data_IF_877805501532
#
_entry.id   IF_877805501532
#
_cell.length_a   1.000
_cell.length_b   1.000
_cell.length_c   1.000
_cell.angle_alpha   90.00
_cell.angle_beta   90.00
_cell.angle_gamma   90.00
#
_symmetry.space_group_name_H-M   'P 1'
#
loop_
_entity.id
_entity.type
_entity.pdbx_description
1 polymer ?
#
# COMPACT_ATOMS: atom_id res chain seq x y z
N UNK A 1 -4.46 3.99 -28.50
CA UNK A 1 -4.47 2.80 -27.48
C UNK A 1 -3.73 3.13 -26.39
N UNK A 2 -3.72 3.19 -25.20
CA UNK A 2 -2.98 2.99 -24.34
C UNK A 2 -2.70 4.45 -23.49
N UNK A 3 -3.78 4.62 -22.64
CA UNK A 3 -4.18 5.75 -21.77
C UNK A 3 -5.19 5.60 -20.47
N UNK A 4 -5.58 6.34 -19.85
CA UNK A 4 -3.76 6.10 -18.45
C UNK A 4 -3.99 5.48 -17.35
N UNK A 5 -3.09 6.05 -16.31
CA UNK A 5 -3.64 5.77 -14.54
C UNK A 5 -2.35 4.26 -14.04
N UNK A 6 -1.88 4.17 -14.79
CA UNK A 6 -0.72 4.23 -13.42
C UNK A 6 -0.53 5.05 -12.51
N UNK A 7 -0.94 4.88 -11.28
CA UNK A 7 -0.82 4.74 -9.88
C UNK A 7 -0.06 6.24 -9.68
N UNK A 8 -0.61 7.20 -8.90
CA UNK A 8 0.12 8.49 -8.14
C UNK A 8 -1.65 8.65 -7.52
N UNK A 9 -1.36 8.44 -6.30
CA UNK A 9 -1.75 9.34 -5.06
C UNK A 9 -1.54 10.55 -5.30
N UNK A 10 -2.88 11.28 -5.52
CA UNK A 10 -2.25 12.94 -5.53
C UNK A 10 -2.41 13.12 -4.46
N UNK A 11 -1.36 13.47 -3.15
CA UNK A 11 -1.37 14.30 -2.30
C UNK A 11 -1.47 15.34 -2.25
N UNK A 12 -2.84 15.37 -1.55
CA UNK A 12 -3.32 17.32 -1.70
C UNK A 12 -2.86 17.88 -1.52
N UNK A 13 -2.25 19.13 -2.90
CA UNK A 13 -1.64 20.52 -2.56
C UNK A 13 -2.04 21.37 -1.44
N UNK A 14 -2.03 21.84 -0.47
CA UNK A 14 -2.31 22.62 0.56
C UNK A 14 -1.79 23.56 0.20
N UNK A 15 -2.04 24.52 -0.63
CA UNK A 15 -1.61 25.97 -0.48
C UNK A 15 -2.62 27.09 -0.14
N UNK A 16 -2.56 27.28 1.49
CA UNK A 16 -3.13 28.56 2.08
C UNK A 16 -2.02 29.36 2.36
N UNK A 17 -1.69 30.61 1.73
CA UNK A 17 -1.41 32.19 2.17
C UNK A 17 -2.15 32.69 2.86
N UNK A 18 -2.00 34.11 3.70
CA UNK A 18 -0.99 34.12 4.70
C UNK A 18 -1.97 35.19 5.85
N UNK A 19 -1.34 34.68 7.56
CA UNK A 19 -1.30 35.39 8.17
C UNK A 19 -2.60 36.22 8.91
N UNK A 20 -3.07 35.88 10.05
CA UNK A 20 -3.45 37.16 11.21
C UNK A 20 -2.93 36.69 12.13
N UNK A 21 -2.54 37.80 12.63
CA UNK A 21 -1.43 37.92 14.46
C UNK A 21 -3.50 38.08 15.32
N UNK A 22 -2.55 37.80 16.56
CA UNK A 22 -2.68 37.92 17.82
C UNK A 22 -3.49 37.28 18.69
N UNK A 23 -2.71 37.58 19.69
CA UNK A 23 -3.57 37.54 21.44
C UNK A 23 -3.67 35.81 22.05
N UNK A 24 -2.78 35.70 22.84
CA UNK A 24 -3.59 34.92 23.76
C UNK A 24 -2.99 33.86 24.38
N UNK A 25 -2.11 34.05 25.65
CA UNK A 25 -1.73 33.21 26.89
C UNK A 25 -2.75 32.13 27.02
N UNK A 26 -2.79 30.84 26.94
CA UNK A 26 -2.79 29.74 28.68
C UNK A 26 -1.91 29.11 28.64
N UNK A 27 -1.40 28.75 29.75
CA UNK A 27 -0.44 28.29 30.06
C UNK A 27 -0.62 27.12 31.02
N UNK A 28 -0.84 26.01 29.87
CA UNK A 28 -1.10 24.69 30.73
C UNK A 28 0.56 23.88 29.75
N UNK A 29 0.67 23.26 30.75
CA UNK A 29 2.37 22.78 29.99
C UNK A 29 1.57 21.60 29.68
N UNK A 30 1.55 21.32 27.85
CA UNK A 30 1.22 20.77 27.21
C UNK A 30 2.62 20.14 26.91
N UNK A 31 3.09 19.31 27.54
CA UNK A 31 3.94 18.27 26.62
C UNK A 31 4.07 18.04 25.80
N UNK A 32 3.83 18.74 24.90
CA UNK A 32 4.17 17.82 22.94
C UNK A 32 4.88 16.79 23.07
N UNK A 33 4.94 15.66 22.99
CA UNK A 33 5.93 14.68 22.67
C UNK A 33 6.35 14.98 21.47
N UNK A 34 7.34 15.76 21.15
CA UNK A 34 8.09 15.84 19.54
C UNK A 34 8.62 14.85 19.91
N UNK A 35 8.21 14.09 18.62
CA UNK A 35 8.90 12.67 18.49
C UNK A 35 10.17 13.05 18.13
N UNK A 36 10.90 12.73 18.62
CA UNK A 36 12.85 12.59 18.29
C UNK A 36 12.93 11.29 18.85
N UNK A 37 12.50 10.25 18.26
CA UNK A 37 12.67 9.22 18.45
C UNK A 37 14.39 8.58 19.07
N UNK A 38 14.47 8.33 19.95
CA UNK A 38 15.71 7.96 20.47
C UNK A 38 15.99 7.60 21.76
N UNK A 39 15.55 5.99 21.86
CA UNK A 39 15.25 4.95 22.04
C UNK A 39 13.63 4.20 22.54
N UNK A 40 12.97 3.07 21.68
CA UNK A 40 12.99 2.50 20.32
C UNK A 40 11.85 2.41 19.43
N UNK A 41 11.84 2.47 18.21
CA UNK A 41 10.38 2.70 17.37
C UNK A 41 9.84 1.17 17.21
N UNK A 42 10.39 0.30 17.60
CA UNK A 42 9.78 -1.27 17.08
C UNK A 42 8.81 -1.70 17.57
N UNK A 43 8.02 -1.04 18.89
CA UNK A 43 6.61 -1.46 19.24
C UNK A 43 5.48 -0.91 18.24
N UNK A 44 5.37 -0.06 18.00
CA UNK A 44 4.51 0.33 16.40
C UNK A 44 4.27 0.24 15.62
N UNK A 45 4.97 -0.83 15.09
CA UNK A 45 4.89 -1.10 13.25
C UNK A 45 5.07 -2.40 12.79
N UNK A 46 4.32 -2.81 12.41
CA UNK A 46 4.32 -4.44 11.85
C UNK A 46 5.58 -5.03 11.24
N UNK A 47 6.39 -5.65 11.80
CA UNK A 47 7.33 -6.45 11.44
C UNK A 47 6.73 -7.56 10.35
N UNK A 48 7.18 -7.53 8.85
CA UNK A 48 6.61 -8.36 7.84
C UNK A 48 8.11 -9.18 7.52
N UNK A 49 7.70 -10.98 7.63
CA UNK A 49 8.61 -11.54 6.86
C UNK A 49 8.80 -11.08 5.02
N UNK A 50 9.93 -11.56 4.79
CA UNK A 50 10.44 -11.50 3.29
C UNK A 50 8.87 -11.99 2.60
N UNK A 51 8.09 -11.41 1.11
CA UNK A 51 7.22 -12.19 0.13
C UNK A 51 7.66 -13.56 -0.38
N UNK A 52 6.89 -14.45 0.16
CA UNK A 52 6.95 -15.72 -0.95
C UNK A 52 7.18 -15.15 -1.98
N UNK A 53 7.58 -16.57 -2.79
CA UNK A 53 7.84 -16.47 -4.39
C UNK A 53 6.08 -16.20 -4.67
N UNK A 54 6.18 -15.85 -5.95
CA UNK A 54 5.14 -15.85 -7.06
C UNK A 54 3.95 -17.24 -6.93
N UNK A 55 3.63 -17.35 -6.72
CA UNK A 55 2.55 -18.39 -7.52
C UNK A 55 2.58 -18.32 -9.06
N UNK A 56 2.26 -19.97 -9.74
CA UNK A 56 1.94 -19.78 -10.99
C UNK A 56 0.88 -18.96 -11.27
N UNK A 57 0.74 -18.45 -12.63
CA UNK A 57 -0.44 -17.54 -12.84
C UNK A 57 -1.92 -18.88 -13.11
N UNK A 58 -2.65 -18.10 -12.82
CA UNK A 58 -3.83 -18.44 -12.40
C UNK A 58 -4.36 -19.22 -14.02
N UNK A 59 -3.85 -18.62 -15.05
CA UNK A 59 -4.22 -18.67 -16.33
C UNK A 59 -3.02 -19.21 -17.07
N UNK A 60 -3.31 -19.77 -18.46
CA UNK A 60 -2.03 -19.59 -19.18
C UNK A 60 -2.29 -18.41 -20.58
N UNK A 61 -3.72 -18.06 -20.46
CA UNK A 61 -3.87 -16.81 -21.91
C UNK A 61 -5.42 -16.64 -21.11
N UNK A 62 -5.67 -15.17 -22.02
CA UNK A 62 -6.75 -14.72 -21.47
C UNK A 62 -6.87 -13.86 -20.02
N UNK A 63 -5.87 -13.85 -19.59
CA UNK A 63 -5.71 -12.87 -18.38
C UNK A 63 -6.01 -13.81 -17.53
N UNK A 64 -4.91 -13.75 -16.45
CA UNK A 64 -5.14 -15.11 -15.11
C UNK A 64 -4.47 -13.52 -13.71
N UNK A 65 -4.09 -14.27 -12.65
CA UNK A 65 -3.26 -13.39 -11.65
C UNK A 65 -2.54 -14.30 -10.48
N UNK A 66 -1.54 -13.99 -10.86
CA UNK A 66 -0.46 -14.90 -9.77
C UNK A 66 -0.31 -13.65 -8.52
N UNK A 67 -0.11 -14.96 -7.26
CA UNK A 67 -0.58 -14.55 -5.76
C UNK A 67 0.80 -14.90 -5.19
N UNK A 68 1.09 -13.68 -4.13
CA UNK A 68 2.10 -13.67 -2.89
C UNK A 68 1.59 -13.71 -1.89
N UNK A 69 2.04 -14.47 -0.90
CA UNK A 69 1.88 -13.57 0.47
C UNK A 69 2.94 -13.17 1.47
N UNK A 70 2.96 -12.85 2.74
CA UNK A 70 3.94 -12.84 3.80
C UNK A 70 3.34 -12.74 5.16
N UNK A 71 3.70 -12.98 5.80
CA UNK A 71 3.16 -13.38 7.25
C UNK A 71 3.56 -12.12 8.61
N UNK A 72 3.19 -11.59 9.12
CA UNK A 72 3.19 -10.71 10.40
C UNK A 72 4.25 -11.42 11.50
N UNK A 73 5.63 -10.86 11.50
CA UNK A 73 6.57 -12.30 12.16
C UNK A 73 6.74 -11.11 13.48
N UNK A 74 6.59 -10.13 13.50
CA UNK A 74 6.84 -9.08 15.19
C UNK A 74 6.37 -8.12 14.96
N UNK A 75 5.98 -7.24 16.24
CA UNK A 75 5.53 -5.97 16.43
C UNK A 75 3.89 -6.34 16.87
N UNK A 76 3.03 -5.01 16.10
CA UNK A 76 1.71 -5.32 16.08
C UNK A 76 1.30 -6.44 15.34
N UNK A 77 1.49 -7.97 15.23
CA UNK A 77 0.63 -8.92 14.59
C UNK A 77 -0.72 -9.41 15.39
N UNK A 78 -1.66 -9.47 14.56
CA UNK A 78 -2.52 -10.19 15.35
C UNK A 78 -1.78 -11.98 14.98
N UNK A 79 -2.73 -12.98 15.84
CA UNK A 79 -2.31 -14.35 15.63
C UNK A 79 -2.68 -14.90 13.86
N UNK A 80 -1.77 -15.33 13.33
CA UNK A 80 -1.43 -15.47 12.04
C UNK A 80 -1.75 -14.92 10.89
N UNK A 81 -1.72 -13.71 11.21
CA UNK A 81 -1.64 -12.58 9.76
C UNK A 81 -1.32 -12.58 8.87
N UNK A 82 -2.08 -12.43 8.07
CA UNK A 82 -1.12 -12.42 6.37
C UNK A 82 -1.53 -11.45 5.75
N UNK A 83 -0.57 -11.00 4.70
CA UNK A 83 -1.11 -10.28 3.90
C UNK A 83 -0.73 -10.76 2.47
N UNK A 84 -1.58 -10.39 1.88
CA UNK A 84 -1.74 -11.20 0.04
C UNK A 84 -1.50 -10.05 -1.05
N UNK A 85 -0.90 -10.15 -2.00
CA UNK A 85 -0.57 -9.41 -3.00
C UNK A 85 -0.91 -10.08 -4.61
N UNK A 86 -1.80 -9.42 -5.08
CA UNK A 86 -1.88 -9.58 -6.70
C UNK A 86 -1.64 -8.97 -7.43
N UNK A 87 -0.63 -10.27 -9.26
CA UNK A 87 -0.66 -9.53 -9.85
C UNK A 87 -1.35 -10.07 -11.02
N UNK A 88 -1.71 -9.23 -12.30
CA UNK A 88 -2.44 -10.09 -13.38
C UNK A 88 -0.64 -10.23 -14.42
N UNK A 89 -1.23 -11.51 -14.76
CA UNK A 89 -0.09 -11.85 -15.50
C UNK A 89 -1.51 -13.02 -16.61
N UNK A 90 -0.75 -13.44 -17.61
CA UNK A 90 -0.99 -14.30 -19.14
C UNK A 90 -1.74 -13.59 -19.94
N UNK A 91 -1.84 -12.41 -20.15
CA UNK A 91 -2.73 -11.23 -20.54
C UNK A 91 -2.77 -11.43 -22.22
N UNK A 92 -2.09 -12.80 -22.94
CA UNK A 92 -2.25 -12.80 -23.99
C UNK A 92 -3.72 -13.63 -24.44
N UNK A 93 -4.43 -13.32 -25.38
CA UNK A 93 -5.24 -13.87 -26.04
C UNK A 93 -5.58 -15.56 -25.89
N UNK A 94 -6.88 -16.52 -25.72
CA UNK A 94 -6.49 -17.93 -25.83
C UNK A 94 -6.58 -17.96 -27.47
N UNK A 95 -6.01 -18.98 -27.84
CA UNK A 95 -6.09 -20.10 -28.86
C UNK A 95 -7.61 -19.96 -28.97
N UNK A 96 -8.26 -19.67 -29.95
CA UNK A 96 -9.65 -19.38 -30.55
C UNK A 96 -10.40 -19.00 -29.83
N UNK A 97 -10.29 -18.01 -29.34
CA UNK A 97 -10.77 -16.72 -28.92
C UNK A 97 -10.40 -15.12 -29.72
N UNK A 98 -10.36 -15.82 -31.13
CA UNK A 98 -11.20 -14.98 -32.11
C UNK A 98 -12.13 -14.36 -32.08
N UNK A 99 -12.95 -13.02 -31.77
CA UNK A 99 -14.20 -12.44 -31.29
C UNK A 99 -14.66 -12.88 -32.69
N UNK A 100 -15.09 -13.81 -33.50
CA UNK A 100 -16.41 -14.47 -34.77
C UNK A 100 -17.46 -14.36 -33.73
N UNK A 101 -17.89 -13.09 -33.68
CA UNK A 101 -19.01 -13.09 -33.10
C UNK A 101 -20.28 -12.43 -34.43
N UNK A 102 -20.55 -13.12 -34.88
CA UNK A 102 -21.88 -13.33 -36.07
C UNK A 102 -22.53 -12.16 -35.83
#
# INVERSE_FOLDING_TARGET
>A
MGDPRRDAPLVPAHIFLPKLRSSGLTLTDEVSPTATDDEGPLSRRKIWSRWSKWAACSASCGGGAAVRRRRCVAGRCAEGELEEQRRACAMAPCPGATADYD
#
